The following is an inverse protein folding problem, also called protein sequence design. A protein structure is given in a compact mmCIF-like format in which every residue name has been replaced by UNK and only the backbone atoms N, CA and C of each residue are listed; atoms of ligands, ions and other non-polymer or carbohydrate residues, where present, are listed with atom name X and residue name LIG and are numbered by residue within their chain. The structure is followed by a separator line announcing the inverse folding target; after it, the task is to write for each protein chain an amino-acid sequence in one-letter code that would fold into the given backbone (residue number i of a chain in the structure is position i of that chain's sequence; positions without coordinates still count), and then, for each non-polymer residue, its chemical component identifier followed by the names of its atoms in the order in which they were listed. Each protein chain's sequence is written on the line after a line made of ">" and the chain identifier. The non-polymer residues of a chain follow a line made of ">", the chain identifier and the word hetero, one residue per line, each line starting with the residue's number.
data_IF_135622550881
#
_entry.id   IF_135622550881
#
_cell.length_a   1.000
_cell.length_b   1.000
_cell.length_c   1.000
_cell.angle_alpha   90.00
_cell.angle_beta   90.00
_cell.angle_gamma   90.00
#
_symmetry.space_group_name_H-M   'P 1'
#
loop_
_entity.id
_entity.type
_entity.pdbx_description
1 polymer ?
#
# COMPACT_ATOMS: atom_id res chain seq x y z
N UNK A 1 -2.43 3.13 -11.07
CA UNK A 1 -2.39 3.80 -10.36
C UNK A 1 -2.99 3.09 -9.07
N UNK A 2 -1.78 3.53 -7.64
CA UNK A 2 -1.70 2.98 -6.43
C UNK A 2 -3.34 3.19 -5.49
N UNK A 3 -3.58 4.16 -5.97
CA UNK A 3 -5.16 4.53 -5.53
C UNK A 3 -6.19 3.50 -5.63
N UNK A 4 -6.28 2.83 -6.82
CA UNK A 4 -6.92 2.11 -7.42
C UNK A 4 -7.00 0.47 -7.10
N UNK A 5 -5.66 0.31 -6.70
CA UNK A 5 -5.01 -0.85 -5.73
C UNK A 5 -5.52 -1.01 -4.86
N UNK A 6 -5.22 0.32 -3.62
CA UNK A 6 -5.59 -0.17 -2.42
C UNK A 6 -7.36 -0.44 -2.54
N UNK A 7 -8.15 0.96 -3.22
CA UNK A 7 -9.45 0.15 -2.99
C UNK A 7 -9.52 -1.15 -3.65
N UNK A 8 -9.70 -1.44 -4.45
CA UNK A 8 -9.54 -2.76 -4.71
C UNK A 8 -9.10 -4.09 -3.61
N UNK A 9 -7.70 -3.46 -3.16
CA UNK A 9 -7.36 -4.52 -2.37
C UNK A 9 -8.04 -4.48 -0.99
N UNK A 10 -8.65 -3.59 -0.73
CA UNK A 10 -9.44 -3.04 0.57
C UNK A 10 -10.96 -4.12 0.38
N UNK A 11 -11.43 -4.28 -0.88
CA UNK A 11 -12.62 -4.59 -1.34
C UNK A 11 -12.46 -5.61 -0.76
N UNK A 12 -11.45 -6.51 -1.32
CA UNK A 12 -11.35 -7.71 -1.41
C UNK A 12 -11.02 -8.75 -0.38
N UNK A 13 -9.89 -7.83 0.19
CA UNK A 13 -9.33 -8.72 1.56
C UNK A 13 -9.16 -7.96 2.82
N UNK A 14 -9.70 -7.03 2.93
CA UNK A 14 -9.61 -6.26 4.26
C UNK A 14 -10.89 -5.78 5.05
N UNK A 15 -11.71 -5.83 4.22
CA UNK A 15 -13.82 -5.49 4.71
C UNK A 15 -13.90 -6.66 5.08
N UNK A 16 -13.61 -7.45 4.96
CA UNK A 16 -14.15 -8.65 5.77
C UNK A 16 -13.76 -8.83 7.58
N UNK A 17 -12.25 -8.75 7.13
CA UNK A 17 -11.14 -8.64 8.55
C UNK A 17 -11.53 -7.61 9.42
N UNK A 18 -11.42 -6.67 8.68
CA UNK A 18 -11.64 -5.50 9.65
C UNK A 18 -12.33 -4.57 8.76
N UNK A 19 -13.84 -4.63 9.46
CA UNK A 19 -15.43 -3.95 8.69
C UNK A 19 -14.90 -2.09 8.91
N UNK A 20 -14.39 -1.84 10.15
CA UNK A 20 -14.20 -0.77 10.24
C UNK A 20 -13.17 0.16 10.13
N UNK A 21 -12.43 -0.52 9.28
CA UNK A 21 -11.11 -0.24 8.74
C UNK A 21 -11.28 0.65 7.17
N UNK A 22 -10.86 1.70 6.58
CA UNK A 22 -11.72 1.92 5.66
C UNK A 22 -10.20 2.01 4.44
N UNK A 23 -10.59 2.16 3.09
CA UNK A 23 -9.18 2.38 2.20
C UNK A 23 -8.48 3.16 2.27
N UNK A 24 -8.32 4.28 3.76
CA UNK A 24 -7.60 4.65 3.82
C UNK A 24 -6.95 4.74 5.06
N UNK A 25 -7.05 3.92 5.35
CA UNK A 25 -6.31 3.08 7.12
C UNK A 25 -6.11 2.22 6.59
N UNK A 26 -6.02 1.84 5.15
CA UNK A 26 -4.81 0.52 4.61
C UNK A 26 -3.59 1.28 4.38
N UNK A 27 -3.55 2.44 4.02
CA UNK A 27 -2.54 3.08 3.76
C UNK A 27 -2.98 4.37 2.84
N UNK A 28 -2.56 5.54 3.95
CA UNK A 28 -3.08 6.92 3.62
C UNK A 28 -2.45 7.41 2.31
N UNK A 29 -2.88 8.67 1.70
CA UNK A 29 -2.96 9.39 0.76
C UNK A 29 -1.10 9.72 0.46
N UNK A 30 -0.77 10.09 1.63
CA UNK A 30 0.47 10.58 1.68
C UNK A 30 1.58 9.36 1.76
N UNK A 31 1.10 8.33 1.98
CA UNK A 31 2.55 7.56 1.82
C UNK A 31 2.06 6.89 0.57
N UNK A 32 0.83 6.76 -0.37
CA UNK A 32 0.44 6.65 -1.67
C UNK A 32 1.59 7.51 -2.50
N UNK A 33 1.30 8.74 -2.14
CA UNK A 33 2.29 9.96 -2.78
C UNK A 33 3.77 9.75 -2.94
N UNK A 34 4.26 9.53 -1.37
CA UNK A 34 5.91 9.27 -1.57
C UNK A 34 6.42 8.17 -2.00
N UNK A 35 5.89 6.81 -2.04
CA UNK A 35 6.00 5.44 -2.71
C UNK A 35 6.10 6.13 -4.06
N UNK A 36 5.00 6.93 -4.47
CA UNK A 36 4.96 7.02 -6.17
C UNK A 36 6.11 7.96 -6.40
N UNK A 37 6.57 9.03 -5.82
CA UNK A 37 7.73 10.13 -5.65
C UNK A 37 8.83 9.01 -5.84
N UNK A 38 8.77 8.20 -5.07
CA UNK A 38 10.57 7.51 -4.80
C UNK A 38 10.91 6.11 -5.81
N UNK A 39 9.78 5.74 -6.29
CA UNK A 39 9.51 4.24 -6.93
C UNK A 39 10.90 3.70 -7.87
N UNK A 40 11.69 4.59 -8.56
CA UNK A 40 12.86 4.72 -9.07
C UNK A 40 13.84 4.08 -7.89
N UNK A 41 13.64 4.77 -6.81
CA UNK A 41 14.61 4.22 -5.45
C UNK A 41 13.91 2.59 -4.47
N UNK A 42 12.91 2.28 -5.12
CA UNK A 42 12.28 1.14 -4.55
C UNK A 42 12.72 -0.06 -4.87
N UNK A 43 13.32 -1.01 -4.69
CA UNK A 43 14.05 -2.14 -5.61
C UNK A 43 13.78 -3.44 -4.57
N UNK A 44 13.07 -3.23 -3.28
CA UNK A 44 12.76 -4.17 -2.55
C UNK A 44 11.69 -3.77 -1.74
N UNK A 45 10.95 -4.63 -0.94
CA UNK A 45 9.85 -4.54 0.05
C UNK A 45 10.40 -3.70 1.60
N UNK A 46 11.50 -3.84 1.46
CA UNK A 46 12.58 -2.76 2.85
C UNK A 46 12.65 -1.49 2.52
N UNK A 47 12.71 -1.47 0.69
CA UNK A 47 13.05 0.49 0.55
C UNK A 47 11.45 0.96 0.62
N UNK A 48 10.40 0.24 0.59
CA UNK A 48 9.30 1.38 0.98
C UNK A 48 9.04 1.09 2.29
N UNK A 49 9.68 0.52 3.01
CA UNK A 49 9.32 0.91 4.52
C UNK A 49 9.87 1.67 4.98
N UNK A 50 10.87 2.23 4.32
CA UNK A 50 11.32 4.01 4.49
C UNK A 50 10.39 5.19 3.90
N UNK A 51 9.67 4.81 3.66
CA UNK A 51 8.40 5.81 3.09
C UNK A 51 7.07 5.31 3.36
N UNK A 52 6.73 4.62 3.87
CA UNK A 52 5.49 4.47 4.58
C UNK A 52 5.50 4.21 6.21
N UNK A 53 4.41 4.32 6.96
CA UNK A 53 3.68 4.09 8.32
C UNK A 53 2.38 3.05 7.68
N UNK A 54 2.35 1.57 7.22
CA UNK A 54 1.53 1.15 7.02
C UNK A 54 1.46 0.16 8.67
N UNK A 55 0.25 0.38 9.01
CA UNK A 55 0.36 -0.52 10.74
C UNK A 55 0.59 -2.23 10.53
N UNK A 56 -0.44 -2.80 9.35
CA UNK A 56 -0.58 -4.17 9.36
C UNK A 56 0.67 -4.38 7.50
N UNK A 57 2.00 -4.25 8.07
CA UNK A 57 2.83 -4.47 7.11
C UNK A 57 2.86 -5.52 7.09
N UNK A 58 2.92 -6.56 7.50
CA UNK A 58 3.44 -7.96 7.26
C UNK A 58 2.15 -8.13 5.91
N UNK A 59 0.92 -7.85 5.88
CA UNK A 59 -0.47 -8.32 5.08
C UNK A 59 -0.04 -7.97 3.53
N UNK A 60 0.56 -6.40 3.61
CA UNK A 60 0.25 -5.63 2.55
C UNK A 60 1.85 -5.33 1.51
N UNK A 61 2.69 -5.40 2.22
CA UNK A 61 4.11 -5.06 1.83
C UNK A 61 4.19 -6.05 0.56
N UNK A 62 3.85 -7.40 0.53
CA UNK A 62 4.40 -8.00 -0.93
C UNK A 62 3.46 -7.28 -2.15
N UNK A 63 1.84 -7.14 -2.07
CA UNK A 63 1.01 -7.08 -2.60
C UNK A 63 1.37 -5.69 -2.91
N UNK A 64 1.69 -4.62 -2.21
CA UNK A 64 1.73 -3.35 -2.73
C UNK A 64 3.08 -3.09 -3.23
N UNK A 65 4.19 -3.99 -3.00
CA UNK A 65 5.38 -4.03 -3.87
C UNK A 65 5.02 -4.46 -5.34
N UNK A 66 4.03 -5.56 -5.60
CA UNK A 66 3.86 -5.45 -6.64
C UNK A 66 2.92 -4.77 -7.64
N UNK A 67 2.39 -4.15 -7.03
CA UNK A 67 1.16 -2.58 -7.55
C UNK A 67 2.11 -1.62 -7.43
N UNK A 68 3.50 -0.99 -7.09
CA UNK A 68 4.40 -0.59 -7.34
C UNK A 68 5.32 -0.06 -8.47
N UNK A 69 5.04 -1.59 -9.01
CA UNK A 69 6.26 -2.12 -9.62
C UNK A 69 5.59 -2.13 -11.44
N UNK A 70 4.02 -2.28 -11.23
CA UNK A 70 3.61 -1.90 -12.50
C UNK A 70 3.22 -0.59 -12.68
N UNK A 71 3.29 0.09 -12.33
CA UNK A 71 3.29 1.55 -12.57
C UNK A 71 4.74 2.33 -13.60
#
# INVERSE_FOLDING_TARGET
>A
KLATWRLHHWRQYWKEMWPSYGPKTLIPDSDLEDLSKHTSKIFCIEDMRRYTHIVHWSYISSSLFEALQRI
#
